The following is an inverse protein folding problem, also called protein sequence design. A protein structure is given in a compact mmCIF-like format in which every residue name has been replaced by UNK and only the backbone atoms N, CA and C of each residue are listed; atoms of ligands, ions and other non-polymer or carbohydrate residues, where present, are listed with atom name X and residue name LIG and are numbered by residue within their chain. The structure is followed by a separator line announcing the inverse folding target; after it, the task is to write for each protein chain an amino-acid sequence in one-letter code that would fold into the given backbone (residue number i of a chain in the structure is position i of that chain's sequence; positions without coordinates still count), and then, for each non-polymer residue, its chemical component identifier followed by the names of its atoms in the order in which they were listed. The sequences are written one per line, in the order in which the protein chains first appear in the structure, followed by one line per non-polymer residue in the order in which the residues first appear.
data_IF_460790001481
#
_entry.id   IF_460790001481
#
_cell.length_a   1.000
_cell.length_b   1.000
_cell.length_c   1.000
_cell.angle_alpha   90.00
_cell.angle_beta   90.00
_cell.angle_gamma   90.00
#
_symmetry.space_group_name_H-M   'P 1'
#
loop_
_entity.id
_entity.type
_entity.pdbx_description
1 polymer ?
#
# COMPACT_ATOMS: atom_id res chain seq x y z
N UNK A 1 -49.66 15.52 -47.34
CA UNK A 1 -49.53 15.77 -46.03
C UNK A 1 -48.42 16.03 -45.52
N UNK A 2 -47.54 16.91 -45.69
CA UNK A 2 -46.37 17.93 -44.84
C UNK A 2 -46.74 18.94 -43.77
N UNK A 3 -48.18 19.15 -44.07
CA UNK A 3 -48.40 20.70 -42.91
C UNK A 3 -49.13 20.46 -41.85
N UNK A 4 -48.95 19.10 -41.23
CA UNK A 4 -49.08 19.49 -39.77
C UNK A 4 -48.10 18.62 -38.58
N UNK A 5 -47.09 18.58 -39.45
CA UNK A 5 -45.69 18.26 -38.86
C UNK A 5 -45.04 19.96 -38.58
N UNK A 6 -45.03 20.70 -39.25
CA UNK A 6 -44.36 22.22 -39.34
C UNK A 6 -44.81 23.29 -38.70
N UNK A 7 -46.42 22.94 -38.61
CA UNK A 7 -47.36 23.84 -37.62
C UNK A 7 -47.21 23.38 -36.18
N UNK A 8 -46.75 22.24 -35.69
CA UNK A 8 -46.28 21.60 -34.36
C UNK A 8 -44.88 22.19 -34.02
N UNK A 9 -44.08 22.74 -34.81
CA UNK A 9 -42.78 22.69 -34.59
C UNK A 9 -43.04 24.30 -33.93
N UNK A 10 -43.80 25.12 -34.57
CA UNK A 10 -44.11 26.46 -34.26
C UNK A 10 -44.65 26.71 -32.86
N UNK A 11 -45.04 25.75 -32.31
CA UNK A 11 -45.79 25.55 -30.98
C UNK A 11 -45.15 25.35 -30.23
N UNK A 12 -43.69 24.63 -30.14
CA UNK A 12 -43.22 24.24 -28.91
C UNK A 12 -42.14 25.60 -28.80
N UNK A 13 -42.09 25.89 -27.61
CA UNK A 13 -41.07 26.61 -26.83
C UNK A 13 -39.62 25.93 -26.78
N UNK A 14 -38.88 26.52 -27.46
CA UNK A 14 -37.18 26.13 -27.35
C UNK A 14 -36.56 25.60 -26.13
N UNK A 15 -37.48 26.16 -25.07
CA UNK A 15 -37.34 25.45 -23.51
C UNK A 15 -37.91 24.19 -23.17
N UNK A 16 -39.10 24.00 -23.96
CA UNK A 16 -39.53 22.76 -23.67
C UNK A 16 -38.70 21.39 -24.61
N UNK A 17 -37.75 21.91 -25.52
CA UNK A 17 -36.99 21.02 -26.41
C UNK A 17 -35.65 20.79 -25.44
N UNK A 18 -35.34 22.03 -25.02
CA UNK A 18 -34.10 22.17 -24.03
C UNK A 18 -34.60 20.80 -22.91
N UNK A 19 -35.62 21.48 -22.02
CA UNK A 19 -35.90 20.40 -20.81
C UNK A 19 -35.86 18.86 -20.60
N UNK A 20 -36.84 19.00 -22.55
CA UNK A 20 -37.19 17.45 -23.08
C UNK A 20 -35.23 16.20 -22.95
N UNK A 21 -34.53 17.46 -23.65
CA UNK A 21 -33.31 16.82 -24.32
C UNK A 21 -32.78 16.67 -22.66
N UNK A 22 -32.64 17.69 -22.04
CA UNK A 22 -31.91 17.14 -20.54
C UNK A 22 -32.70 16.23 -19.59
N UNK A 23 -34.03 15.72 -19.62
CA UNK A 23 -34.63 14.68 -19.40
C UNK A 23 -33.88 13.64 -19.68
N UNK A 24 -34.20 13.33 -21.05
CA UNK A 24 -33.65 12.16 -21.75
C UNK A 24 -31.79 12.07 -20.84
N UNK A 25 -31.03 13.11 -21.34
CA UNK A 25 -29.97 12.69 -20.80
C UNK A 25 -29.70 12.16 -19.26
N UNK A 26 -30.86 12.75 -18.34
CA UNK A 26 -30.50 12.63 -17.08
C UNK A 26 -30.89 10.93 -17.22
N UNK A 27 -31.74 10.37 -18.01
CA UNK A 27 -32.53 8.58 -17.98
C UNK A 27 -31.59 8.03 -18.54
N UNK A 28 -30.69 8.32 -19.60
CA UNK A 28 -29.94 7.69 -20.43
C UNK A 28 -28.49 7.67 -19.36
N UNK A 29 -28.32 8.83 -18.60
CA UNK A 29 -27.12 8.86 -17.54
C UNK A 29 -27.62 8.12 -16.45
N UNK A 30 -28.62 7.68 -16.28
CA UNK A 30 -29.19 7.00 -14.79
C UNK A 30 -29.12 5.59 -15.10
N UNK A 31 -29.68 5.33 -16.37
CA UNK A 31 -29.43 4.08 -17.28
C UNK A 31 -28.26 3.69 -17.06
N UNK A 32 -27.54 4.14 -17.25
CA UNK A 32 -25.78 4.05 -17.51
C UNK A 32 -25.00 3.80 -16.88
N UNK A 33 -25.44 4.74 -15.45
CA UNK A 33 -25.06 4.28 -13.87
C UNK A 33 -25.23 3.29 -13.47
N UNK A 34 -27.42 2.85 -13.89
CA UNK A 34 -27.33 1.13 -13.48
C UNK A 34 -26.60 0.08 -13.75
N UNK A 35 -26.48 0.15 -15.31
CA UNK A 35 -26.02 -0.55 -16.30
C UNK A 35 -24.30 -0.61 -15.74
N UNK A 36 -23.54 0.32 -15.44
CA UNK A 36 -22.32 0.33 -14.62
C UNK A 36 -21.78 -0.64 -13.44
N UNK A 37 -23.39 -0.20 -12.41
CA UNK A 37 -22.76 -0.88 -10.79
C UNK A 37 -23.68 -1.88 -10.47
N UNK A 38 -25.08 -1.87 -11.16
CA UNK A 38 -25.83 -3.40 -10.96
C UNK A 38 -26.18 -4.16 -11.79
N UNK A 39 -25.10 -4.47 -13.10
CA UNK A 39 -24.98 -5.39 -13.90
C UNK A 39 -23.59 -6.16 -13.79
N UNK A 40 -23.75 -7.36 -12.72
CA UNK A 40 -22.46 -7.55 -11.92
C UNK A 40 -21.61 -9.10 -13.24
N UNK A 41 -22.60 -9.31 -14.39
CA UNK A 41 -22.40 -9.93 -15.78
C UNK A 41 -21.00 -9.45 -16.40
N UNK A 42 -20.19 -10.08 -17.43
CA UNK A 42 -19.27 -9.95 -17.96
C UNK A 42 -20.47 -9.12 -19.31
N UNK A 43 -20.25 -7.79 -19.65
CA UNK A 43 -20.92 -7.13 -21.10
C UNK A 43 -19.55 -6.08 -21.74
N UNK A 44 -20.33 -6.41 -22.80
CA UNK A 44 -19.10 -5.61 -24.01
C UNK A 44 -19.59 -4.05 -24.09
N UNK A 45 -20.70 -3.64 -23.75
CA UNK A 45 -21.51 -2.76 -23.72
C UNK A 45 -20.47 -1.87 -22.65
N UNK A 46 -21.12 -2.31 -21.13
CA UNK A 46 -21.02 -2.36 -19.91
C UNK A 46 -19.15 -1.81 -19.88
N UNK A 47 -18.73 -2.83 -20.32
CA UNK A 47 -17.12 -2.88 -20.46
C UNK A 47 -16.47 -1.33 -21.41
N UNK A 48 -17.11 -1.14 -22.02
CA UNK A 48 -17.10 0.40 -23.19
C UNK A 48 -17.56 1.69 -22.50
N UNK A 49 -18.50 1.46 -21.64
CA UNK A 49 -19.08 2.67 -21.35
C UNK A 49 -17.91 2.78 -19.66
N UNK A 50 -17.84 1.83 -19.18
CA UNK A 50 -16.31 2.10 -18.09
C UNK A 50 -15.14 2.25 -18.79
N UNK A 51 -14.59 2.55 -19.52
CA UNK A 51 -13.37 2.40 -20.51
C UNK A 51 -13.93 4.08 -20.70
N UNK A 52 -14.81 4.81 -21.54
CA UNK A 52 -15.17 5.75 -21.90
C UNK A 52 -15.56 6.58 -21.36
N UNK A 53 -16.06 6.65 -20.65
CA UNK A 53 -16.58 7.68 -19.29
C UNK A 53 -16.07 7.36 -18.08
N UNK A 54 -15.88 8.44 -17.53
CA UNK A 54 -15.18 8.36 -16.13
C UNK A 54 -16.21 8.25 -14.44
N UNK A 55 -16.58 7.10 -14.93
CA UNK A 55 -17.22 6.36 -13.57
C UNK A 55 -16.66 6.03 -12.56
N UNK A 56 -16.50 6.55 -11.33
CA UNK A 56 -15.68 6.37 -9.92
C UNK A 56 -16.12 4.47 -9.69
N UNK A 57 -14.82 4.12 -9.34
CA UNK A 57 -15.02 2.58 -9.05
C UNK A 57 -14.61 2.93 -7.54
N UNK A 58 -13.74 3.68 -6.66
CA UNK A 58 -13.60 4.34 -5.47
C UNK A 58 -13.35 5.71 -5.57
N UNK A 59 -13.93 6.02 -4.08
CA UNK A 59 -13.80 7.47 -3.79
C UNK A 59 -13.17 7.81 -2.69
N UNK A 60 -12.18 8.38 -2.30
CA UNK A 60 -11.15 8.87 -1.41
C UNK A 60 -11.40 10.05 -1.04
N UNK A 61 -12.25 10.31 0.52
CA UNK A 61 -12.88 11.10 1.08
C UNK A 61 -13.79 12.09 0.06
N UNK A 62 -13.93 13.84 0.54
CA UNK A 62 -14.85 13.89 -0.32
C UNK A 62 -14.13 14.95 -1.88
N UNK A 63 -13.07 14.70 -2.15
CA UNK A 63 -12.35 15.40 -3.26
C UNK A 63 -11.55 14.36 -3.78
N UNK A 64 -11.64 13.94 -5.19
CA UNK A 64 -10.71 12.94 -5.70
C UNK A 64 -11.31 11.38 -5.75
N UNK A 65 -11.27 10.77 -6.88
CA UNK A 65 -11.82 9.53 -7.16
C UNK A 65 -11.07 8.76 -8.26
N UNK A 66 -10.62 7.07 -7.86
CA UNK A 66 -10.22 6.57 -8.99
C UNK A 66 -11.12 5.92 -10.10
N UNK A 67 -11.25 5.93 -11.55
CA UNK A 67 -11.98 5.76 -12.40
C UNK A 67 -11.82 4.11 -12.95
N UNK A 68 -13.24 3.90 -13.36
CA UNK A 68 -12.97 2.58 -14.13
C UNK A 68 -12.24 2.79 -15.16
N UNK A 69 -11.86 3.76 -15.74
CA UNK A 69 -11.09 4.01 -16.80
C UNK A 69 -9.38 4.21 -16.73
N UNK A 70 -9.67 4.41 -15.94
CA UNK A 70 -8.13 4.90 -14.86
C UNK A 70 -7.55 3.40 -14.28
N UNK A 71 -8.40 2.70 -13.68
CA UNK A 71 -8.10 1.11 -13.64
C UNK A 71 -7.51 0.27 -14.93
N UNK A 72 -8.66 0.52 -15.88
CA UNK A 72 -8.35 -0.33 -16.95
C UNK A 72 -7.25 -0.16 -18.01
N UNK A 73 -6.64 1.38 -17.72
CA UNK A 73 -5.88 1.25 -18.46
C UNK A 73 -4.06 1.00 -17.79
N UNK A 74 -4.42 0.88 -16.29
CA UNK A 74 -3.02 0.19 -15.65
C UNK A 74 -3.19 -1.62 -15.88
N UNK A 75 -4.38 -2.20 -15.83
CA UNK A 75 -4.73 -2.98 -16.39
C UNK A 75 -4.32 -3.72 -17.53
N UNK A 76 -4.70 -2.63 -18.32
CA UNK A 76 -3.71 -3.22 -19.99
C UNK A 76 -2.07 -3.08 -20.29
N UNK A 77 -1.89 -2.39 -18.73
CA UNK A 77 -0.16 -2.89 -18.93
C UNK A 77 0.03 -3.84 -17.96
N UNK A 78 -0.19 -4.07 -17.16
CA UNK A 78 -0.39 -5.83 -16.60
C UNK A 78 -0.44 -6.69 -17.66
N UNK A 79 -1.32 -7.04 -18.51
CA UNK A 79 -2.00 -7.74 -19.01
C UNK A 79 -0.73 -7.82 -20.20
N UNK A 80 -0.37 -6.84 -20.70
CA UNK A 80 0.78 -6.71 -21.98
C UNK A 80 2.17 -7.08 -21.08
N UNK A 81 2.32 -6.99 -20.08
CA UNK A 81 3.88 -7.53 -19.39
C UNK A 81 3.69 -9.14 -19.28
N UNK A 82 2.45 -9.49 -18.70
CA UNK A 82 2.08 -11.05 -18.65
C UNK A 82 2.54 -11.72 -20.06
N UNK A 83 1.92 -11.26 -21.26
CA UNK A 83 1.54 -11.69 -22.58
C UNK A 83 2.98 -11.43 -23.16
N UNK A 84 4.09 -10.43 -23.09
CA UNK A 84 5.26 -10.61 -23.72
C UNK A 84 6.46 -10.91 -23.10
N UNK A 85 5.99 -11.38 -21.68
CA UNK A 85 7.22 -11.99 -21.51
C UNK A 85 7.10 -13.69 -21.44
N UNK A 86 8.11 -14.46 -21.76
CA UNK A 86 7.94 -15.81 -21.77
C UNK A 86 7.84 -16.38 -20.59
N UNK A 87 7.30 -16.33 -19.24
CA UNK A 87 7.39 -16.58 -18.32
C UNK A 87 7.08 -18.34 -18.09
N UNK A 88 6.92 -19.03 -18.66
CA UNK A 88 6.88 -20.29 -19.50
C UNK A 88 8.04 -21.17 -18.71
N UNK A 89 9.04 -20.91 -18.54
CA UNK A 89 10.19 -21.59 -18.04
C UNK A 89 10.56 -21.35 -16.47
N UNK A 90 10.00 -20.56 -15.74
CA UNK A 90 9.32 -20.17 -14.25
C UNK A 90 8.08 -20.72 -14.26
N UNK A 91 7.06 -21.26 -14.83
CA UNK A 91 5.96 -22.30 -14.34
C UNK A 91 4.53 -20.89 -13.81
N UNK A 92 5.51 -19.04 -14.34
CA UNK A 92 4.65 -18.23 -14.40
C UNK A 92 3.70 -17.78 -15.07
N UNK A 93 3.31 -18.74 -16.53
CA UNK A 93 2.34 -18.19 -17.93
C UNK A 93 1.04 -18.01 -17.24
N UNK A 94 0.80 -16.84 -16.92
CA UNK A 94 -0.95 -16.89 -16.70
C UNK A 94 -1.39 -16.39 -18.16
N UNK A 95 -2.18 -17.71 -18.56
CA UNK A 95 -3.36 -17.86 -19.53
C UNK A 95 -4.12 -17.29 -18.63
N UNK A 96 -4.68 -15.85 -19.57
CA UNK A 96 -6.09 -15.05 -19.06
C UNK A 96 -7.30 -15.20 -20.03
N UNK A 97 -6.96 -16.36 -20.72
CA UNK A 97 -8.14 -17.10 -21.29
C UNK A 97 -8.83 -17.84 -20.58
N UNK A 98 -8.10 -18.97 -19.54
CA UNK A 98 -8.49 -19.87 -18.63
C UNK A 98 -9.29 -19.89 -17.61
N UNK A 99 -10.27 -20.24 -16.62
CA UNK A 99 -10.75 -19.79 -15.70
C UNK A 99 -10.03 -19.83 -14.16
N UNK A 100 -9.54 -20.05 -14.13
CA UNK A 100 -8.08 -19.91 -13.03
C UNK A 100 -6.96 -18.77 -13.77
N UNK A 101 -7.13 -18.76 -14.91
CA UNK A 101 -6.11 -16.89 -15.11
C UNK A 101 -7.25 -15.40 -15.51
N UNK A 102 -8.78 -15.91 -14.86
CA UNK A 102 -9.50 -14.91 -15.20
C UNK A 102 -9.41 -14.56 -13.57
N UNK A 103 -9.73 -15.29 -13.02
CA UNK A 103 -9.34 -15.13 -11.04
C UNK A 103 -8.36 -14.60 -10.91
N UNK A 104 -6.98 -14.90 -10.90
CA UNK A 104 -5.64 -14.41 -11.10
C UNK A 104 -5.54 -12.64 -11.65
N UNK A 105 -6.50 -12.76 -13.13
CA UNK A 105 -6.60 -11.35 -13.35
C UNK A 105 -7.37 -10.39 -12.43
N UNK A 106 -8.40 -10.99 -11.95
CA UNK A 106 -9.11 -9.97 -11.05
C UNK A 106 -8.29 -9.68 -9.49
N UNK A 107 -7.65 -10.89 -9.16
CA UNK A 107 -6.48 -10.54 -7.93
C UNK A 107 -5.90 -9.18 -8.42
N UNK A 108 -4.96 -9.62 -9.30
CA UNK A 108 -4.42 -8.16 -10.13
C UNK A 108 -4.99 -6.91 -10.28
N UNK A 109 -5.97 -6.70 -10.48
CA UNK A 109 -7.04 -5.72 -10.83
C UNK A 109 -7.43 -5.47 -9.28
N UNK A 110 -7.64 -6.10 -8.46
CA UNK A 110 -7.79 -5.64 -6.81
C UNK A 110 -6.44 -5.05 -6.27
N UNK A 111 -5.70 -5.77 -6.26
CA UNK A 111 -3.67 -4.99 -6.33
C UNK A 111 -3.73 -3.43 -6.48
N UNK A 112 -4.06 -3.68 -8.37
CA UNK A 112 -3.21 -2.05 -8.88
C UNK A 112 -4.88 -1.16 -8.15
N UNK A 113 -6.15 -1.72 -7.97
CA UNK A 113 -6.85 -0.35 -6.85
C UNK A 113 -6.67 0.02 -6.07
N UNK A 114 -6.14 -1.73 -4.73
CA UNK A 114 -5.33 -1.08 -3.53
C UNK A 114 -3.94 -0.12 -3.98
N UNK A 115 -3.51 -0.35 -4.71
CA UNK A 115 -2.04 1.09 -5.24
C UNK A 115 -2.61 1.89 -5.65
N UNK A 116 -3.46 2.56 -6.51
CA UNK A 116 -4.24 3.63 -6.53
C UNK A 116 -4.80 4.33 -5.75
N UNK A 117 -5.68 3.32 -4.61
CA UNK A 117 -5.94 3.93 -3.69
C UNK A 117 -5.11 4.65 -2.46
N UNK A 118 -3.95 4.04 -1.78
CA UNK A 118 -3.19 3.77 -1.28
C UNK A 118 -2.01 5.54 -2.12
N UNK A 119 -1.86 5.32 -3.31
CA UNK A 119 -0.96 6.48 -3.92
C UNK A 119 -2.07 7.82 -4.16
N UNK A 120 -3.27 8.18 -3.80
CA UNK A 120 -4.02 8.99 -3.36
C UNK A 120 -4.42 9.17 -2.65
N UNK A 121 -4.35 8.26 -1.23
CA UNK A 121 -4.21 8.60 0.18
C UNK A 121 -3.10 9.24 0.52
N UNK A 122 -1.69 8.62 -0.11
CA UNK A 122 -0.25 9.34 -0.23
C UNK A 122 -0.19 10.76 -0.24
N UNK A 123 -0.74 11.44 -1.46
CA UNK A 123 -0.28 12.47 -2.27
C UNK A 123 -1.41 13.59 -1.52
N UNK A 124 -2.35 13.02 -1.15
CA UNK A 124 -3.47 13.70 -0.47
C UNK A 124 -2.82 13.83 1.31
N UNK A 125 -2.04 13.33 1.99
CA UNK A 125 -1.19 13.82 2.94
C UNK A 125 -0.29 14.06 3.37
N UNK A 126 0.63 14.10 2.33
CA UNK A 126 1.41 14.82 1.65
C UNK A 126 0.92 16.52 1.24
N UNK A 127 -0.25 16.73 0.99
CA UNK A 127 -0.69 17.77 0.55
C UNK A 127 -0.87 18.59 1.55
N UNK A 128 -1.73 17.67 2.56
CA UNK A 128 -2.39 18.26 3.82
C UNK A 128 -0.99 18.56 4.71
N UNK A 129 -0.08 18.48 4.67
CA UNK A 129 1.51 18.66 5.16
C UNK A 129 2.13 19.75 4.84
N UNK A 130 1.49 20.80 3.77
CA UNK A 130 2.05 21.37 2.46
C UNK A 130 3.37 21.24 1.47
N UNK A 131 2.99 19.73 1.37
CA UNK A 131 4.32 18.72 0.56
C UNK A 131 3.74 18.78 -1.03
N UNK A 132 4.75 19.42 -1.75
CA UNK A 132 4.15 19.33 -3.26
C UNK A 132 4.88 18.97 -3.84
N UNK A 133 5.31 18.46 -4.91
CA UNK A 133 6.01 18.38 -6.41
C UNK A 133 5.99 18.75 -7.20
N UNK A 134 7.10 19.92 -7.63
CA UNK A 134 6.93 20.34 -9.02
C UNK A 134 7.10 19.43 -10.66
N UNK A 135 6.75 20.52 -11.40
CA UNK A 135 7.13 19.67 -12.57
C UNK A 135 8.83 19.29 -12.99
N UNK A 136 9.50 20.20 -12.36
CA UNK A 136 10.75 20.02 -12.37
C UNK A 136 11.36 18.99 -11.81
N UNK A 137 11.16 18.69 -9.94
CA UNK A 137 11.38 17.44 -9.32
C UNK A 137 10.93 16.07 -9.92
N UNK A 138 9.74 16.38 -10.75
CA UNK A 138 9.16 15.05 -11.32
C UNK A 138 10.20 14.86 -12.90
N UNK A 139 10.80 15.66 -13.44
CA UNK A 139 11.49 15.25 -14.52
C UNK A 139 12.92 14.75 -14.09
N UNK A 140 13.30 15.31 -13.27
CA UNK A 140 14.90 15.04 -12.29
C UNK A 140 14.67 13.32 -11.72
N UNK A 141 13.20 13.21 -11.22
CA UNK A 141 12.68 11.92 -10.70
C UNK A 141 13.05 10.90 -11.98
N UNK A 142 12.54 11.27 -12.93
CA UNK A 142 12.33 10.41 -13.92
C UNK A 142 13.80 10.45 -14.29
N UNK A 143 14.92 10.98 -14.49
CA UNK A 143 16.00 10.72 -14.87
C UNK A 143 16.86 9.97 -13.86
N UNK A 144 16.67 10.29 -12.72
CA UNK A 144 17.31 9.36 -11.84
C UNK A 144 16.75 8.15 -11.67
N UNK A 145 15.57 7.50 -11.92
CA UNK A 145 14.63 6.32 -11.96
C UNK A 145 14.95 5.68 -12.91
N UNK A 146 15.03 6.57 -14.57
CA UNK A 146 15.74 5.79 -15.61
C UNK A 146 17.22 5.21 -15.08
N UNK A 147 17.98 6.04 -14.68
CA UNK A 147 19.44 5.68 -14.49
C UNK A 147 19.43 3.84 -13.16
N UNK A 148 18.47 4.09 -12.45
CA UNK A 148 18.61 2.76 -11.84
C UNK A 148 17.95 1.17 -12.09
N UNK A 149 17.48 1.53 -13.81
CA UNK A 149 17.14 0.76 -14.27
C UNK A 149 18.19 0.21 -15.41
N UNK A 150 18.94 1.50 -16.19
CA UNK A 150 19.48 1.14 -17.24
C UNK A 150 19.88 2.40 -17.94
N UNK A 151 20.22 1.75 -19.43
CA UNK A 151 20.51 3.61 -20.42
C UNK A 151 19.28 4.28 -20.55
N UNK A 152 18.56 5.31 -20.50
CA UNK A 152 17.62 5.69 -20.63
C UNK A 152 16.71 5.34 -22.07
N UNK A 153 17.58 5.65 -23.05
CA UNK A 153 16.68 4.71 -23.77
C UNK A 153 16.43 3.52 -24.45
N UNK A 154 17.34 2.34 -23.62
CA UNK A 154 16.64 1.03 -23.40
C UNK A 154 15.43 1.28 -22.46
N UNK A 155 15.53 1.38 -21.43
CA UNK A 155 14.22 2.02 -20.64
C UNK A 155 13.03 2.26 -21.09
N UNK A 156 13.13 3.35 -22.03
CA UNK A 156 12.31 3.83 -22.72
C UNK A 156 11.56 3.04 -23.72
N UNK A 157 12.26 2.03 -24.77
CA UNK A 157 12.28 0.71 -25.10
C UNK A 157 11.17 -0.17 -24.55
N UNK A 158 11.37 -0.30 -23.41
CA UNK A 158 11.26 -1.63 -22.50
C UNK A 158 9.74 -0.98 -22.22
N UNK A 159 9.70 0.38 -21.44
CA UNK A 159 8.43 0.88 -20.98
C UNK A 159 7.75 0.83 -22.36
N UNK A 160 7.63 1.25 -23.58
CA UNK A 160 6.56 0.97 -24.68
C UNK A 160 6.41 -0.46 -25.13
N UNK A 161 7.61 -1.17 -25.16
CA UNK A 161 7.22 -2.84 -25.65
C UNK A 161 6.47 -3.50 -24.79
N UNK A 162 6.80 -3.36 -23.03
CA UNK A 162 6.64 -4.42 -22.59
C UNK A 162 5.28 -3.88 -21.42
N UNK A 163 4.37 -2.39 -21.62
CA UNK A 163 3.83 -1.67 -20.81
C UNK A 163 2.95 -0.74 -21.39
N UNK A 164 3.55 -0.61 -22.80
CA UNK A 164 2.94 0.41 -23.61
C UNK A 164 2.55 1.86 -23.42
N UNK A 165 3.81 2.49 -22.43
CA UNK A 165 3.90 3.32 -21.82
C UNK A 165 4.64 4.39 -22.31
N UNK A 166 4.19 5.38 -22.52
CA UNK A 166 4.99 6.94 -22.59
C UNK A 166 6.21 7.50 -21.62
N UNK A 167 6.99 8.19 -21.48
CA UNK A 167 7.76 8.60 -20.29
C UNK A 167 6.92 9.58 -19.58
N UNK A 168 5.91 10.49 -20.37
CA UNK A 168 4.98 10.68 -19.32
C UNK A 168 3.93 9.87 -18.69
N UNK A 169 3.61 8.76 -19.15
CA UNK A 169 2.73 7.84 -18.46
C UNK A 169 3.59 7.43 -17.55
N UNK A 170 4.92 6.79 -17.50
CA UNK A 170 5.77 7.13 -16.58
C UNK A 170 6.07 7.69 -15.58
N UNK A 171 6.23 9.34 -15.76
CA UNK A 171 6.03 10.48 -15.35
C UNK A 171 4.82 10.65 -13.95
N UNK A 172 3.89 10.10 -15.12
CA UNK A 172 2.78 10.57 -13.95
C UNK A 172 1.83 9.05 -13.37
N UNK A 173 2.27 7.92 -13.73
CA UNK A 173 2.24 6.59 -12.50
C UNK A 173 3.08 6.04 -11.56
N UNK A 174 4.67 6.40 -12.05
CA UNK A 174 5.39 5.95 -10.91
C UNK A 174 5.97 6.78 -10.61
N UNK A 175 7.08 7.65 -11.28
CA UNK A 175 7.59 8.77 -10.71
C UNK A 175 6.65 9.83 -9.97
N UNK A 176 5.50 10.47 -9.84
CA UNK A 176 5.00 11.04 -9.20
C UNK A 176 4.54 10.91 -7.81
N UNK A 177 4.08 9.56 -8.09
CA UNK A 177 3.52 8.75 -6.95
C UNK A 177 4.53 8.46 -5.82
N UNK A 178 5.93 7.98 -6.43
CA UNK A 178 6.75 7.51 -5.45
C UNK A 178 7.45 8.78 -4.94
N UNK A 179 7.97 9.98 -5.37
CA UNK A 179 8.19 11.64 -5.16
C UNK A 179 7.69 12.07 -4.03
N UNK A 180 6.12 11.98 -3.83
CA UNK A 180 5.03 11.93 -2.97
C UNK A 180 5.54 10.97 -1.69
N UNK A 181 5.77 9.48 -1.92
CA UNK A 181 6.33 8.76 -1.09
C UNK A 181 7.32 9.20 0.01
N UNK A 182 8.09 9.40 -0.91
CA UNK A 182 9.59 9.66 -0.75
C UNK A 182 9.78 11.06 0.53
N UNK A 183 9.02 11.54 -0.25
CA UNK A 183 8.71 13.04 0.65
C UNK A 183 7.87 12.82 1.99
N UNK A 184 6.57 12.31 1.78
CA UNK A 184 6.05 12.23 3.04
C UNK A 184 6.50 11.10 3.81
N UNK A 185 7.49 10.27 3.12
CA UNK A 185 8.41 9.64 4.06
C UNK A 185 9.59 9.89 4.90
N UNK A 186 10.08 10.99 4.43
CA UNK A 186 11.02 11.86 4.84
C UNK A 186 10.35 13.13 6.09
N UNK A 187 9.23 13.61 5.86
CA UNK A 187 8.37 13.99 6.83
C UNK A 187 8.06 13.20 7.81
N UNK A 188 7.36 12.07 7.85
CA UNK A 188 7.04 11.12 8.73
C UNK A 188 8.55 10.82 9.68
N UNK A 189 10.05 10.77 8.97
CA UNK A 189 11.03 10.37 9.76
C UNK A 189 11.04 11.22 10.51
N UNK A 190 11.21 12.80 10.51
CA UNK A 190 11.50 13.67 11.08
C UNK A 190 10.63 13.68 12.74
N UNK A 191 8.96 13.34 12.33
CA UNK A 191 7.94 13.57 13.07
C UNK A 191 8.23 12.32 14.18
N UNK A 192 8.57 10.90 13.66
CA UNK A 192 8.94 10.30 14.96
C UNK A 192 10.16 9.83 15.67
N UNK A 193 11.04 10.72 15.39
CA UNK A 193 12.53 10.68 16.10
C UNK A 193 12.05 12.13 16.77
N UNK A 194 11.36 13.04 16.57
CA UNK A 194 10.55 14.36 17.57
C UNK A 194 9.77 14.07 18.62
N UNK A 195 8.89 13.12 18.23
CA UNK A 195 7.60 12.50 18.96
C UNK A 195 7.58 11.43 19.30
N UNK A 196 8.95 10.46 19.41
CA UNK A 196 8.70 8.87 19.82
C UNK A 196 7.92 8.43 20.88
N UNK A 197 6.72 7.95 20.77
CA UNK A 197 5.72 7.41 22.00
C UNK A 197 6.31 5.82 22.29
N UNK A 198 7.97 5.05 21.38
CA UNK A 198 8.43 4.35 21.63
C UNK A 198 9.55 4.82 22.76
N UNK A 199 9.83 6.47 22.38
CA UNK A 199 11.33 6.49 23.54
C UNK A 199 10.22 7.15 24.64
N UNK A 200 8.94 7.49 24.51
CA UNK A 200 8.36 7.50 25.83
C UNK A 200 8.29 6.14 26.99
N UNK A 201 7.30 4.92 25.72
CA UNK A 201 7.42 3.73 26.36
C UNK A 201 8.20 3.34 27.58
N UNK A 202 9.98 3.53 26.32
CA UNK A 202 10.60 2.75 26.98
C UNK A 202 11.15 3.48 27.93
N UNK A 203 11.07 4.90 28.08
CA UNK A 203 11.56 5.52 29.51
C UNK A 203 10.67 5.22 30.55
N UNK A 204 10.06 5.03 30.26
CA UNK A 204 8.57 4.54 31.53
C UNK A 204 9.18 3.49 32.06
N UNK A 205 9.69 2.35 31.10
CA UNK A 205 10.40 1.35 31.62
C UNK A 205 11.56 1.10 32.46
N UNK A 206 12.51 2.31 31.90
CA UNK A 206 13.64 2.46 32.55
C UNK A 206 13.10 2.88 34.39
N UNK A 207 12.23 3.99 34.21
CA UNK A 207 11.85 4.78 35.60
C UNK A 207 11.47 3.71 36.29
N UNK A 208 10.68 2.75 35.92
CA UNK A 208 10.61 1.50 36.73
C UNK A 208 11.05 0.39 37.47
N UNK A 209 12.50 0.16 36.51
CA UNK A 209 13.43 -0.62 36.67
C UNK A 209 14.17 0.37 38.02
N UNK A 210 14.39 1.69 37.68
CA UNK A 210 15.19 2.38 38.43
C UNK A 210 14.26 2.58 39.62
N UNK A 211 13.41 2.58 39.78
CA UNK A 211 12.15 2.16 41.18
C UNK A 211 12.48 0.73 41.80
N UNK A 212 13.15 -0.07 41.60
CA UNK A 212 13.26 -1.38 41.66
C UNK A 212 12.10 -2.51 41.29
N UNK A 213 11.42 -2.21 40.36
CA UNK A 213 11.00 -2.78 39.35
C UNK A 213 11.31 -3.89 38.73
N UNK A 214 10.91 -5.24 39.35
CA UNK A 214 12.20 -6.44 38.63
C UNK A 214 11.74 -6.46 36.98
N UNK A 215 12.47 -6.77 36.03
CA UNK A 215 12.98 -6.67 34.93
C UNK A 215 11.97 -7.71 34.30
N UNK A 216 11.47 -8.86 34.65
CA UNK A 216 10.81 -9.84 34.30
C UNK A 216 9.21 -8.88 33.92
N UNK A 217 8.71 -8.34 35.04
CA UNK A 217 7.58 -7.85 34.93
C UNK A 217 7.61 -6.35 34.28
N UNK A 218 8.60 -6.11 34.40
CA UNK A 218 8.53 -4.37 33.44
C UNK A 218 9.02 -5.07 32.23
N UNK A 219 8.62 -5.73 31.40
CA UNK A 219 9.09 -6.77 29.99
C UNK A 219 7.59 -6.84 29.83
N UNK A 220 7.10 -7.63 30.70
CA UNK A 220 5.62 -7.97 30.69
C UNK A 220 4.48 -6.83 30.38
N UNK A 221 5.10 -5.47 31.13
CA UNK A 221 3.73 -4.16 31.26
C UNK A 221 4.66 -3.45 29.68
N UNK A 222 5.75 -3.18 29.73
CA UNK A 222 5.75 -2.21 28.71
C UNK A 222 6.83 -2.54 27.67
N UNK A 223 7.19 -3.64 27.42
CA UNK A 223 7.69 -4.16 25.87
C UNK A 223 6.70 -5.10 25.10
N UNK A 224 7.28 -4.45 23.75
CA UNK A 224 6.32 -4.82 22.63
C UNK A 224 7.02 -5.73 21.71
N UNK A 225 8.04 -6.84 22.97
CA UNK A 225 9.02 -7.47 21.79
C UNK A 225 8.02 -9.28 22.42
N UNK A 226 8.20 -9.95 20.98
CA UNK A 226 7.69 -11.36 21.37
C UNK A 226 7.83 -12.20 22.64
N UNK A 227 8.74 -11.71 23.33
CA UNK A 227 9.38 -12.78 24.43
C UNK A 227 8.83 -11.64 25.56
N UNK A 228 7.75 -10.76 25.54
CA UNK A 228 7.17 -9.88 26.86
C UNK A 228 6.23 -10.70 27.60
N UNK A 229 5.80 -11.49 27.71
CA UNK A 229 5.04 -12.38 28.46
C UNK A 229 5.93 -13.52 29.56
N UNK A 230 7.16 -13.72 28.56
CA UNK A 230 8.29 -14.23 29.16
C UNK A 230 8.98 -13.83 30.23
N UNK A 231 8.65 -12.48 30.06
CA UNK A 231 9.62 -11.44 30.94
C UNK A 231 10.81 -11.45 30.23
N UNK A 232 10.75 -11.00 28.62
CA UNK A 232 11.79 -10.42 27.83
C UNK A 232 12.41 -11.74 27.89
N UNK A 233 12.68 -12.99 28.11
CA UNK A 233 13.86 -13.77 27.86
C UNK A 233 14.13 -14.34 26.34
N UNK A 234 15.34 -13.67 25.56
CA UNK A 234 15.60 -14.18 24.72
C UNK A 234 16.69 -15.22 24.19
N UNK A 235 17.08 -15.71 25.20
CA UNK A 235 17.99 -17.16 25.58
C UNK A 235 19.46 -16.56 25.58
N UNK A 236 20.35 -17.41 24.68
CA UNK A 236 21.68 -17.36 24.43
C UNK A 236 22.13 -16.46 23.22
N UNK A 237 22.44 -15.71 23.45
CA UNK A 237 23.53 -14.96 22.05
C UNK A 237 24.85 -14.79 22.16
N UNK A 238 25.49 -15.15 20.89
CA UNK A 238 27.13 -14.62 20.95
C UNK A 238 27.04 -13.26 20.48
N UNK A 239 27.99 -12.31 20.63
CA UNK A 239 27.98 -10.86 19.95
C UNK A 239 27.89 -11.19 18.58
N UNK A 240 28.34 -11.91 18.15
CA UNK A 240 28.01 -12.07 16.70
C UNK A 240 26.41 -11.68 16.04
N UNK A 241 25.65 -12.54 16.79
CA UNK A 241 24.39 -12.60 15.99
C UNK A 241 23.54 -11.65 16.45
N UNK A 242 24.34 -10.23 17.71
CA UNK A 242 23.66 -9.10 18.01
C UNK A 242 23.86 -8.01 16.95
N UNK A 243 22.62 -7.42 17.16
CA UNK A 243 22.97 -5.68 15.95
C UNK A 243 24.54 -5.08 16.73
N UNK A 244 25.04 -3.81 16.24
CA UNK A 244 26.22 -3.74 16.29
C UNK A 244 25.87 -3.04 17.45
N UNK A 245 24.97 -2.20 17.63
CA UNK A 245 24.29 -0.98 18.43
C UNK A 245 24.29 -1.52 19.82
N UNK A 246 23.36 -3.01 19.62
CA UNK A 246 23.36 -3.62 21.17
C UNK A 246 24.53 -4.38 21.48
N UNK A 247 25.51 -4.87 20.93
CA UNK A 247 26.05 -5.17 20.92
C UNK A 247 27.12 -4.75 21.76
N UNK A 248 27.85 -3.64 21.84
CA UNK A 248 28.76 -2.71 22.61
C UNK A 248 27.89 -2.69 23.63
N UNK A 249 26.48 -1.98 24.06
CA UNK A 249 25.83 -2.17 24.91
C UNK A 249 26.06 -3.98 26.13
N UNK A 250 25.94 -4.85 25.70
CA UNK A 250 25.94 -5.97 25.94
C UNK A 250 26.82 -6.20 26.77
N UNK A 251 28.28 -6.02 25.87
CA UNK A 251 30.05 -6.54 26.54
C UNK A 251 29.63 -5.52 27.52
N UNK A 252 29.70 -4.37 27.93
CA UNK A 252 30.23 -3.50 28.44
C UNK A 252 29.19 -3.36 29.72
N UNK A 253 27.87 -4.57 29.39
CA UNK A 253 26.88 -4.60 31.08
C UNK A 253 27.76 -5.10 31.97
N UNK A 254 27.15 -4.86 33.42
CA UNK A 254 27.29 -5.65 34.16
C UNK A 254 26.36 -6.50 34.58
N UNK A 255 26.57 -8.01 34.50
CA UNK A 255 25.56 -9.21 34.74
C UNK A 255 24.30 -8.76 36.24
N UNK A 256 23.28 -9.03 35.39
CA UNK A 256 22.38 -8.74 36.99
C UNK A 256 21.86 -7.53 36.90
N UNK A 257 22.28 -6.58 36.38
CA UNK A 257 22.27 -4.94 36.16
C UNK A 257 21.73 -4.42 34.76
N UNK A 258 20.07 -3.75 35.05
CA UNK A 258 19.40 -3.00 33.59
C UNK A 258 20.78 -2.48 32.83
N UNK A 259 20.50 -2.70 31.56
CA UNK A 259 21.39 -1.27 30.71
C UNK A 259 20.60 -0.12 30.84
N UNK A 260 21.30 0.54 29.75
CA UNK A 260 21.10 2.08 29.74
C UNK A 260 19.97 1.73 28.30
N UNK A 261 18.93 2.85 27.72
CA UNK A 261 18.18 2.52 26.88
C UNK A 261 19.55 2.89 25.94
N UNK A 262 19.11 1.56 24.73
CA UNK A 262 19.80 1.70 23.10
C UNK A 262 18.43 2.11 22.36
N UNK A 263 18.81 2.66 21.26
CA UNK A 263 18.36 2.59 19.59
C UNK A 263 19.06 2.11 18.72
N UNK A 264 18.03 1.50 18.53
CA UNK A 264 18.24 0.54 17.02
C UNK A 264 17.64 1.36 15.46
N UNK A 265 17.64 0.68 14.22
CA UNK A 265 16.72 0.99 13.15
C UNK A 265 15.32 0.63 13.48
N UNK A 266 14.81 -0.47 14.34
CA UNK A 266 13.90 -0.84 14.68
C UNK A 266 12.75 -0.79 15.83
N UNK A 267 14.01 0.59 16.79
CA UNK A 267 13.36 1.01 18.15
C UNK A 267 14.09 1.22 18.91
N UNK A 268 13.78 0.87 20.47
CA UNK A 268 14.99 1.32 22.03
C UNK A 268 14.33 0.06 22.05
N UNK A 269 15.49 -0.47 23.08
CA UNK A 269 16.09 -1.40 23.93
C UNK A 269 16.26 -1.04 25.19
N UNK A 270 16.14 -1.69 26.27
CA UNK A 270 16.44 -1.66 27.66
C UNK A 270 17.51 -3.44 27.30
N UNK A 271 18.05 -3.41 27.71
CA UNK A 271 18.77 -4.71 27.92
C UNK A 271 19.21 -5.20 29.38
N UNK A 272 18.93 -6.82 29.50
CA UNK A 272 20.00 -7.19 30.79
C UNK A 272 20.56 -8.88 30.65
N UNK A 273 21.90 -8.44 30.61
CA UNK A 273 22.57 -9.84 30.64
C UNK A 273 22.92 -10.23 31.96
N UNK A 274 21.92 -11.39 32.01
CA UNK A 274 21.22 -12.31 32.84
C UNK A 274 22.45 -13.30 33.54
N UNK A 275 23.31 -13.95 32.44
CA UNK A 275 24.34 -14.85 32.57
C UNK A 275 25.40 -14.85 31.44
N UNK A 276 26.44 -14.63 31.85
CA UNK A 276 27.34 -14.96 31.14
C UNK A 276 28.20 -16.24 31.41
N UNK A 277 28.59 -17.12 30.03
CA UNK A 277 29.13 -18.59 29.89
C UNK A 277 30.44 -18.16 28.68
N UNK A 278 30.81 -19.08 28.78
CA UNK A 278 32.28 -19.62 27.93
C UNK A 278 31.46 -21.08 27.35
N UNK A 279 31.91 -21.28 25.52
CA UNK A 279 31.19 -22.48 25.33
C UNK A 279 32.58 -22.50 24.13
N UNK A 280 32.87 -23.86 24.33
CA UNK A 280 34.26 -23.67 23.41
C UNK A 280 35.44 -22.11 23.57
N UNK A 281 35.39 -21.74 22.36
CA UNK A 281 36.42 -20.29 21.84
C UNK A 281 35.33 -19.17 21.96
N UNK A 282 33.82 -19.29 22.56
CA UNK A 282 32.63 -18.56 22.49
C UNK A 282 32.06 -17.96 23.37
N UNK A 283 32.20 -16.32 23.65
CA UNK A 283 31.37 -16.08 24.70
C UNK A 283 30.15 -15.80 24.70
N UNK A 284 29.34 -16.34 25.47
CA UNK A 284 27.59 -16.15 24.97
C UNK A 284 27.32 -15.50 26.48
N UNK A 285 26.06 -14.61 26.12
CA UNK A 285 25.29 -13.92 26.82
C UNK A 285 23.90 -14.71 27.09
N UNK A 286 23.29 -14.68 27.96
CA UNK A 286 21.88 -14.59 28.31
C UNK A 286 21.10 -13.94 28.38
N UNK A 287 20.54 -13.32 28.01
CA UNK A 287 20.04 -11.93 27.40
C UNK A 287 18.30 -11.75 27.81
N UNK A 288 17.57 -10.84 28.99
CA UNK A 288 16.60 -10.21 28.06
C UNK A 288 16.30 -8.68 27.71
N UNK A 289 14.87 -8.34 27.08
CA UNK A 289 15.04 -7.25 26.31
C UNK A 289 13.65 -6.93 26.99
N UNK A 290 13.40 -5.36 27.09
CA UNK A 290 12.57 -4.84 26.89
C UNK A 290 12.50 -3.97 25.93
N UNK A 291 11.51 -4.19 24.41
CA UNK A 291 12.00 -3.50 23.58
C UNK A 291 9.78 -2.46 23.00
N UNK A 292 10.44 -1.18 22.87
CA UNK A 292 9.62 -0.46 22.51
C UNK A 292 9.75 -0.59 20.92
N UNK A 293 9.22 -0.75 19.70
CA UNK A 293 9.00 -0.86 18.76
C UNK A 293 8.78 1.03 18.31
N UNK A 294 9.94 0.91 17.19
CA UNK A 294 9.36 2.34 15.96
C UNK A 294 8.17 2.55 15.36
N UNK A 295 7.73 3.50 15.28
CA UNK A 295 6.69 3.34 14.23
C UNK A 295 6.94 3.53 12.98
N UNK A 296 6.81 2.57 11.88
CA UNK A 296 7.24 2.75 10.68
C UNK A 296 6.37 3.21 9.47
N UNK A 297 6.58 3.59 8.48
CA UNK A 297 6.02 4.69 7.35
C UNK A 297 4.90 3.91 7.38
N UNK A 298 4.78 2.45 7.16
CA UNK A 298 3.47 1.74 6.61
C UNK A 298 2.99 1.55 8.25
N UNK A 299 3.06 0.91 9.00
CA UNK A 299 2.03 1.68 10.44
C UNK A 299 1.54 3.09 10.25
N UNK A 300 2.38 3.85 10.20
CA UNK A 300 1.72 5.30 9.21
C UNK A 300 0.55 5.26 9.13
N UNK A 301 1.29 5.45 7.36
CA UNK A 301 0.06 4.88 6.40
C UNK A 301 -0.99 4.40 6.54
N UNK A 302 -1.08 3.34 7.53
CA UNK A 302 -1.90 2.37 7.30
C UNK A 302 -3.31 3.05 8.30
N UNK A 303 -2.69 3.86 9.50
CA UNK A 303 -3.33 4.24 10.49
C UNK A 303 -3.91 5.42 10.05
N UNK A 304 -3.45 6.03 9.26
CA UNK A 304 -4.27 7.23 8.28
C UNK A 304 -4.70 6.78 7.27
N UNK A 305 -4.70 5.75 6.30
CA UNK A 305 -5.75 5.38 5.74
C UNK A 305 -7.26 4.66 6.25
N UNK A 306 -7.06 4.33 7.58
CA UNK A 306 -8.38 3.69 8.52
C UNK A 306 -9.01 5.19 8.46
N UNK A 307 -8.04 6.22 8.48
CA UNK A 307 -9.21 7.46 9.06
C UNK A 307 -9.56 8.21 8.06
N UNK A 308 -9.47 7.71 6.73
CA UNK A 308 -9.75 8.23 5.54
C UNK A 308 -11.27 7.41 5.51
N UNK A 309 -12.47 8.39 4.36
CA UNK A 309 -13.70 7.48 4.27
C UNK A 309 -13.06 7.13 2.78
N UNK A 310 -13.32 6.03 2.91
CA UNK A 310 -13.08 5.24 1.55
C UNK A 310 -14.49 4.57 0.92
N UNK A 311 -14.85 5.31 -0.37
CA UNK A 311 -16.32 4.46 -0.85
C UNK A 311 -16.19 3.67 -1.69
N UNK A 312 -16.32 2.33 -1.72
CA UNK A 312 -15.89 1.36 -2.98
C UNK A 312 -17.18 1.19 -3.78
N UNK A 313 -17.23 1.93 -4.82
CA UNK A 313 -18.50 1.87 -5.58
C UNK A 313 -18.59 0.31 -6.33
N UNK A 314 -17.58 -0.10 -6.60
CA UNK A 314 -17.38 -1.91 -7.51
C UNK A 314 -18.81 -2.65 -7.08
N UNK A 315 -19.44 -3.59 -7.70
CA UNK A 315 -19.92 -4.75 -7.20
C UNK A 315 -19.04 -5.40 -6.74
N UNK A 316 -18.00 -5.88 -7.25
CA UNK A 316 -16.85 -6.81 -7.05
C UNK A 316 -16.10 -6.53 -5.68
N UNK A 317 -15.92 -5.49 -5.38
CA UNK A 317 -15.02 -5.01 -4.39
C UNK A 317 -15.66 -4.44 -3.27
N UNK A 318 -15.23 -4.55 -2.32
CA UNK A 318 -15.62 -3.55 -0.80
C UNK A 318 -14.82 -3.14 0.07
N UNK A 319 -14.69 -2.34 1.15
CA UNK A 319 -13.69 -1.55 1.35
C UNK A 319 -13.42 -2.26 2.69
N UNK A 320 -12.70 -2.93 3.41
CA UNK A 320 -12.10 -3.43 4.48
C UNK A 320 -11.32 -1.78 5.06
N UNK A 321 -11.95 -1.44 5.90
CA UNK A 321 -11.97 -0.21 7.18
C UNK A 321 -10.53 -0.77 8.35
N UNK A 322 -10.76 -2.10 8.78
CA UNK A 322 -9.39 -2.49 9.65
C UNK A 322 -8.21 -2.68 9.17
N UNK A 323 -8.35 -3.41 7.69
CA UNK A 323 -7.19 -3.60 7.07
C UNK A 323 -6.61 -2.50 5.71
N UNK A 324 -7.66 -1.58 5.90
CA UNK A 324 -7.12 -0.38 5.13
C UNK A 324 -6.65 -0.42 3.50
N UNK A 325 -7.50 -1.48 3.26
CA UNK A 325 -7.60 -2.21 1.42
C UNK A 325 -8.81 -2.71 1.20
N UNK A 326 -8.97 -2.52 -0.07
CA UNK A 326 -9.64 -3.57 -1.00
C UNK A 326 -9.97 -4.90 -0.92
N UNK A 327 -11.35 -5.41 -0.31
CA UNK A 327 -11.35 -6.96 -0.27
C UNK A 327 -12.71 -7.42 -1.68
N UNK A 328 -12.31 -8.76 -2.47
CA UNK A 328 -13.69 -9.20 -3.10
C UNK A 328 -14.58 -9.35 -2.11
N UNK A 329 -15.99 -8.94 -2.89
CA UNK A 329 -17.37 -9.21 -1.64
C UNK A 329 -17.45 -10.97 -1.96
N UNK A 330 -17.38 -11.67 -3.40
CA UNK A 330 -17.29 -12.86 -2.93
C UNK A 330 -16.54 -13.72 -2.62
N UNK A 331 -16.82 -14.86 -1.45
CA UNK A 331 -16.52 -15.52 -0.52
C UNK A 331 -15.58 -16.69 -1.81
N UNK A 332 -15.44 -16.76 -2.50
CA UNK A 332 -15.12 -17.65 -3.51
C UNK A 332 -13.61 -17.06 -4.19
N UNK A 333 -13.90 -16.04 -4.65
CA UNK A 333 -12.75 -15.28 -5.00
C UNK A 333 -11.43 -14.48 -3.49
N UNK A 334 -11.89 -14.55 -2.32
CA UNK A 334 -10.93 -14.54 -1.20
C UNK A 334 -10.58 -15.71 -1.54
N UNK A 335 -11.19 -16.96 -1.11
CA UNK A 335 -10.38 -18.35 -0.91
C UNK A 335 -9.64 -18.84 -1.83
N UNK A 336 -9.59 -18.18 -2.92
CA UNK A 336 -9.10 -18.38 -4.45
C UNK A 336 -7.76 -17.52 -4.52
N UNK A 337 -7.92 -15.97 -3.90
CA UNK A 337 -6.87 -15.32 -3.45
C UNK A 337 -5.59 -15.87 -2.19
N UNK A 338 -6.53 -16.36 -1.17
CA UNK A 338 -5.49 -16.80 0.24
C UNK A 338 -4.92 -18.14 -0.19
N UNK A 339 -5.90 -19.15 -1.07
CA UNK A 339 -4.75 -20.45 -1.26
C UNK A 339 -3.61 -20.11 -2.24
N UNK A 340 -3.97 -18.83 -2.96
CA UNK A 340 -2.39 -18.10 -3.85
C UNK A 340 -1.82 -17.65 -3.22
N UNK A 341 -1.78 -17.51 -2.38
CA UNK A 341 -0.62 -17.30 -0.89
C UNK A 341 -0.01 -17.90 -0.68
N UNK A 342 -0.85 -18.65 0.20
CA UNK A 342 -0.64 -20.34 0.99
C UNK A 342 0.39 -21.04 0.41
N UNK A 343 -0.02 -21.12 -1.12
CA UNK A 343 0.86 -22.33 -2.52
C UNK A 343 2.39 -21.47 -3.11
N UNK A 344 2.40 -20.24 -2.64
CA UNK A 344 3.68 -19.11 -2.81
C UNK A 344 4.75 -19.34 -2.20
N UNK A 345 4.48 -20.11 -1.08
CA UNK A 345 5.42 -19.81 0.68
C UNK A 345 5.76 -18.76 0.88
N UNK A 346 5.13 -17.79 0.64
CA UNK A 346 5.59 -16.38 0.71
C UNK A 346 6.36 -15.44 -0.04
N UNK A 347 6.57 -16.00 -1.12
CA UNK A 347 7.81 -16.06 -2.28
C UNK A 347 7.23 -14.35 -2.88
N UNK A 348 8.05 -13.17 -2.11
CA UNK A 348 7.84 -12.09 -2.63
C UNK A 348 7.79 -11.93 -4.12
N UNK A 349 8.23 -12.48 -4.78
CA UNK A 349 8.87 -12.72 -6.14
C UNK A 349 7.48 -12.88 -6.98
N UNK A 350 6.61 -13.19 -6.76
CA UNK A 350 5.07 -13.19 -7.25
C UNK A 350 4.29 -11.91 -6.94
N UNK A 351 5.44 -10.87 -6.29
CA UNK A 351 4.27 -9.72 -6.13
C UNK A 351 5.04 -8.37 -6.82
N UNK A 352 6.13 -8.00 -7.40
CA UNK A 352 7.09 -7.45 -7.46
C UNK A 352 6.76 -6.99 -9.66
#
# INVERSE_FOLDING_TARGET
MPNKVQNFLKKVRVSTLVYGALIVFVLIFAASLVAVYAVSQPNAFVDRLKSALPYPIAIVSYKGGITYRTLSQNMASVRRFYEAQDFGKIGLRVDFSTAEGQQRFKVREKEVLNKMIEDEAIERLAKERGIQVSQNEAAQGVSRKLEEYGSGEEVKKDLERLYGWTLADFEEKVVMPSLYQEKLQASFAKEVDAASKALEKIRLAQDALLSGQAFADAAKQYSAGRTAEDGGDLGWFAPADLAPELRQSVMLQKVGVPGDVVESGLGFHILLVEEIKKEDTKQLYRLRQIFARKMTFADFLSEKMRGLSILILSPEYEWNAAEARAEFRKQELRDFEKNLFEKTDGDAAFFF
#
